data_IF_397047645531
#
_entry.id   IF_397047645531
#
_cell.length_a   1.000
_cell.length_b   1.000
_cell.length_c   1.000
_cell.angle_alpha   90.00
_cell.angle_beta   90.00
_cell.angle_gamma   90.00
#
_symmetry.space_group_name_H-M   'P 1'
#
loop_
_entity.id
_entity.type
_entity.pdbx_description
1 polymer ?
#
# COMPACT_ATOMS: atom_id res chain seq x y z
N UNK A 1 -5.91 -29.93 -8.82
CA UNK A 1 -4.87 -29.38 -8.88
C UNK A 1 -5.12 -27.73 -8.77
N UNK A 2 -5.69 -27.50 -7.44
CA UNK A 2 -6.55 -25.35 -7.79
C UNK A 2 -4.84 -24.87 -7.91
N UNK A 3 -5.21 -24.56 -9.20
CA UNK A 3 -4.00 -23.15 -9.45
C UNK A 3 -4.10 -22.34 -8.41
N UNK A 4 -3.34 -21.70 -7.38
CA UNK A 4 -4.03 -20.45 -6.54
C UNK A 4 -2.94 -19.49 -6.75
N UNK A 5 -4.62 -19.43 -8.22
CA UNK A 5 -4.07 -17.42 -8.17
C UNK A 5 -4.46 -16.74 -7.02
N UNK A 6 -3.00 -16.83 -6.67
CA UNK A 6 -2.90 -15.73 -5.87
C UNK A 6 -3.65 -14.67 -5.84
N UNK A 7 -4.88 -14.10 -5.73
CA UNK A 7 -5.58 -12.79 -5.86
C UNK A 7 -4.71 -12.11 -5.17
N UNK A 8 -3.86 -11.16 -5.85
CA UNK A 8 -3.39 -10.14 -5.31
C UNK A 8 -4.36 -9.10 -4.81
N UNK A 9 -4.52 -9.14 -3.83
CA UNK A 9 -5.53 -8.64 -3.35
C UNK A 9 -5.22 -6.90 -3.09
N UNK A 10 -5.45 -6.25 -4.06
CA UNK A 10 -4.86 -4.61 -4.09
C UNK A 10 -5.89 -4.14 -2.81
N UNK A 11 -5.64 -3.09 -1.63
CA UNK A 11 -6.23 -2.37 -0.92
C UNK A 11 -6.23 -1.10 -0.78
N UNK A 12 -7.14 -0.23 -2.17
CA UNK A 12 -7.05 1.03 -2.23
C UNK A 12 -7.57 2.63 -1.36
N UNK A 13 -7.16 2.80 -0.49
CA UNK A 13 -7.66 3.91 0.15
C UNK A 13 -7.67 5.89 -0.70
N UNK A 14 -8.89 6.23 -0.56
CA UNK A 14 -9.33 7.28 -1.25
C UNK A 14 -9.26 8.02 -0.46
N UNK A 15 -9.31 9.63 -0.40
CA UNK A 15 -9.71 10.50 0.52
C UNK A 15 -11.07 10.95 0.14
N UNK A 16 -11.65 11.82 0.55
CA UNK A 16 -12.93 12.72 0.27
C UNK A 16 -12.88 12.83 -1.20
N UNK A 17 -11.84 13.02 -1.79
CA UNK A 17 -12.12 13.85 -2.98
C UNK A 17 -11.51 12.53 -4.09
N UNK A 18 -12.14 11.81 -3.58
CA UNK A 18 -11.70 10.59 -4.76
C UNK A 18 -10.28 10.23 -4.96
N UNK A 19 -9.06 11.31 -4.31
CA UNK A 19 -8.14 11.08 -4.98
C UNK A 19 -7.49 9.50 -3.77
N UNK A 20 -6.14 8.70 -4.79
CA UNK A 20 -6.16 7.68 -3.91
C UNK A 20 -5.07 8.18 -3.06
N UNK A 21 -4.54 7.88 -2.01
CA UNK A 21 -3.73 8.38 -0.55
C UNK A 21 -3.13 7.22 0.01
N UNK A 22 -3.66 6.07 -0.39
CA UNK A 22 -2.97 4.74 0.08
C UNK A 22 -3.49 3.82 -0.88
N UNK A 23 -2.38 2.29 -0.94
CA UNK A 23 -2.80 1.05 -1.56
C UNK A 23 -1.60 0.60 -0.69
N UNK A 24 -2.07 -0.99 -0.76
CA UNK A 24 -1.10 -1.89 -0.12
C UNK A 24 -1.75 -3.22 -0.89
N UNK A 25 -0.92 -3.84 -1.34
CA UNK A 25 -1.02 -5.49 -2.05
C UNK A 25 -1.22 -6.22 -0.84
N UNK A 26 -1.80 -7.48 -1.12
CA UNK A 26 -1.85 -8.60 -0.46
C UNK A 26 -0.16 -9.52 0.09
N UNK A 27 0.63 -9.15 -1.22
CA UNK A 27 1.91 -9.19 -0.84
C UNK A 27 3.01 -8.68 0.06
N UNK A 28 2.07 -7.55 0.66
CA UNK A 28 3.11 -6.80 1.89
C UNK A 28 4.08 -5.25 1.28
N UNK A 29 3.35 -5.49 -0.23
CA UNK A 29 3.76 -3.71 -0.67
C UNK A 29 2.90 -3.30 -0.41
N UNK A 30 3.35 -2.18 -0.09
CA UNK A 30 2.45 -0.77 0.21
C UNK A 30 3.02 0.51 -0.55
N UNK A 31 2.35 1.46 -1.08
CA UNK A 31 2.69 3.28 -1.16
C UNK A 31 1.57 4.05 -0.65
N UNK A 32 1.79 5.03 -0.41
CA UNK A 32 0.97 6.58 0.65
C UNK A 32 1.54 7.55 -0.54
N UNK A 33 0.86 7.83 -0.86
CA UNK A 33 0.10 9.48 -1.56
C UNK A 33 -0.29 10.60 -0.90
N UNK A 34 1.19 11.39 -0.89
CA UNK A 34 0.64 12.95 0.38
C UNK A 34 -0.01 13.84 -1.16
N UNK A 35 -0.30 14.53 -0.49
CA UNK A 35 -1.35 15.45 -1.87
C UNK A 35 -0.86 16.75 -1.19
N UNK A 36 -0.68 17.70 -1.99
CA UNK A 36 -1.00 19.66 -1.16
C UNK A 36 -2.52 20.09 -0.69
N UNK A 37 -2.61 21.06 -0.47
CA UNK A 37 -4.43 21.21 -0.34
C UNK A 37 -4.98 22.26 -1.51
N UNK A 38 -4.00 21.96 -2.70
CA UNK A 38 -4.72 22.22 -4.18
C UNK A 38 -4.74 20.88 -4.75
N UNK A 39 -4.23 20.01 -4.45
CA UNK A 39 -4.60 18.87 -4.68
C UNK A 39 -3.10 17.87 -6.03
N UNK A 40 -2.10 18.32 -5.56
CA UNK A 40 -1.20 18.05 -6.31
C UNK A 40 -0.34 17.00 -5.65
N UNK A 41 0.28 16.28 -6.27
CA UNK A 41 1.36 14.99 -5.62
C UNK A 41 2.73 15.62 -4.71
N UNK A 42 2.47 15.89 -3.62
CA UNK A 42 4.02 16.60 -3.26
C UNK A 42 4.76 14.91 -2.60
N UNK A 43 4.25 13.91 -2.58
CA UNK A 43 5.48 12.81 -2.01
C UNK A 43 4.74 11.65 -2.43
N UNK A 44 5.47 10.64 -2.59
CA UNK A 44 5.11 9.21 -3.33
C UNK A 44 6.08 8.10 -2.07
N UNK A 45 5.66 7.62 -0.72
CA UNK A 45 6.44 7.05 0.01
C UNK A 45 5.99 5.47 -0.39
N UNK A 46 6.94 4.66 -1.33
CA UNK A 46 7.10 3.25 -1.55
C UNK A 46 7.28 2.08 -0.66
N UNK A 47 6.57 1.24 0.08
CA UNK A 47 7.35 0.05 0.82
C UNK A 47 7.43 -0.88 0.44
N UNK A 48 8.48 -1.93 -0.06
CA UNK A 48 8.84 -2.61 -0.45
C UNK A 48 8.12 -4.34 0.32
N UNK A 49 7.49 -4.97 -0.20
CA UNK A 49 7.15 -5.92 0.21
C UNK A 49 7.83 -7.08 1.25
N UNK A 50 9.08 -6.60 1.30
CA UNK A 50 10.56 -7.21 1.85
C UNK A 50 11.26 -6.33 2.94
N UNK A 51 11.27 -5.19 2.95
CA UNK A 51 11.41 -3.94 3.49
C UNK A 51 10.65 -3.42 5.03
N UNK A 52 9.91 -4.30 5.38
CA UNK A 52 9.17 -4.50 7.10
C UNK A 52 10.28 -5.96 7.45
N UNK A 53 11.35 -5.47 7.48
CA UNK A 53 11.72 -6.56 8.39
C UNK A 53 11.17 -6.77 9.46
N UNK A 54 10.69 -8.05 9.59
CA UNK A 54 10.08 -8.74 11.07
C UNK A 54 10.84 -8.50 12.11
N UNK A 55 9.15 -7.49 12.62
CA UNK A 55 9.21 -7.34 14.10
C UNK A 55 8.58 -8.96 14.60
N UNK A 56 9.70 -9.51 14.30
CA UNK A 56 9.28 -10.63 15.49
C UNK A 56 9.18 -10.24 16.73
N UNK A 57 8.36 -10.24 17.93
CA UNK A 57 8.10 -10.23 18.80
C UNK A 57 8.45 -11.42 19.44
N UNK A 58 9.77 -12.05 19.90
CA UNK A 58 10.11 -13.14 20.81
C UNK A 58 9.10 -13.06 21.55
N UNK A 59 8.75 -14.28 21.74
CA UNK A 59 8.10 -15.05 22.73
C UNK A 59 8.71 -14.90 24.20
#
# INVERSE_FOLDING_TARGET
>A
MFSSMTSSAATYVYDSSGKLVAVSDDVGASARYIYDSIGDLLTVDRFAAGQLAIFTFPD
#
